data_IF_302432037528
#
_entry.id   IF_302432037528
#
_cell.length_a   1.000
_cell.length_b   1.000
_cell.length_c   1.000
_cell.angle_alpha   90.00
_cell.angle_beta   90.00
_cell.angle_gamma   90.00
#
_symmetry.space_group_name_H-M   'P 1'
#
loop_
_entity.id
_entity.type
_entity.pdbx_description
1 polymer ?
#
# COMPACT_ATOMS: atom_id res chain seq x y z
N UNK A 1 -1.67 5.78 -17.34
CA UNK A 1 -2.18 4.79 -17.52
C UNK A 1 -3.72 4.23 -16.51
N UNK A 2 -4.74 4.09 -17.09
CA UNK A 2 -5.59 4.34 -16.16
C UNK A 2 -5.76 3.29 -14.78
N UNK A 3 -5.88 3.83 -13.94
CA UNK A 3 -6.16 2.70 -12.59
C UNK A 3 -7.19 1.70 -12.88
N UNK A 4 -7.20 0.70 -12.16
CA UNK A 4 -8.46 -0.20 -12.21
C UNK A 4 -8.59 -0.51 -10.69
N UNK A 5 -10.10 0.04 -10.27
CA UNK A 5 -10.08 0.25 -8.96
C UNK A 5 -10.70 -0.90 -8.40
N UNK A 6 -10.21 -1.63 -7.80
CA UNK A 6 -10.61 -3.01 -6.84
C UNK A 6 -11.48 -3.14 -5.29
N UNK A 7 -10.68 -1.77 -4.71
CA UNK A 7 -11.47 -1.34 -3.41
C UNK A 7 -11.73 -0.03 -3.41
N UNK A 8 -13.04 0.18 -2.71
CA UNK A 8 -13.70 1.77 -2.61
C UNK A 8 -14.63 1.90 -1.66
N UNK A 9 -14.13 3.28 -0.57
CA UNK A 9 -14.75 2.56 0.62
C UNK A 9 -14.42 4.15 2.04
N UNK A 10 -15.50 3.90 2.45
CA UNK A 10 -15.20 4.48 3.77
C UNK A 10 -14.41 3.83 4.90
N UNK A 11 -13.60 4.96 5.85
CA UNK A 11 -12.93 4.08 6.92
C UNK A 11 -12.99 5.32 7.84
N UNK A 12 -12.80 5.14 9.44
CA UNK A 12 -12.72 6.04 10.33
C UNK A 12 -10.97 5.51 10.66
N UNK A 13 -10.02 6.57 10.76
CA UNK A 13 -8.82 6.44 11.29
C UNK A 13 -8.98 5.89 12.71
N UNK A 14 -8.52 4.96 13.22
CA UNK A 14 -8.21 4.15 14.83
C UNK A 14 -9.26 3.20 14.79
N UNK A 15 -10.35 3.00 14.27
CA UNK A 15 -11.16 2.02 14.16
C UNK A 15 -10.34 0.84 13.45
N UNK A 16 -10.32 -0.60 14.27
CA UNK A 16 -9.69 -1.56 13.59
C UNK A 16 -10.39 -2.00 12.10
N UNK A 17 -9.60 -2.04 11.23
CA UNK A 17 -9.87 -2.63 10.05
C UNK A 17 -8.76 -3.45 9.58
N UNK A 18 -9.54 -4.04 8.36
CA UNK A 18 -8.88 -4.64 7.34
C UNK A 18 -9.49 -4.96 6.01
N UNK A 19 -9.05 -4.58 4.90
CA UNK A 19 -9.48 -5.21 3.40
C UNK A 19 -8.28 -5.54 2.99
N UNK A 20 -8.70 -6.76 1.73
CA UNK A 20 -7.71 -7.38 0.85
C UNK A 20 -8.40 -6.74 -0.69
N UNK A 21 -7.22 -6.54 -1.48
CA UNK A 21 -7.54 -5.80 -2.71
C UNK A 21 -6.28 -7.20 -3.67
N UNK A 22 -6.79 -7.77 -4.66
CA UNK A 22 -6.35 -8.63 -5.93
C UNK A 22 -6.34 -8.10 -7.19
N UNK A 23 -5.13 -8.24 -7.27
CA UNK A 23 -4.11 -7.73 -8.77
C UNK A 23 -5.75 -8.30 -9.69
N UNK A 24 -5.74 -7.56 -10.99
CA UNK A 24 -6.68 -8.41 -11.59
C UNK A 24 -6.50 -9.44 -12.51
N UNK A 25 -5.39 -10.36 -12.37
CA UNK A 25 -4.92 -11.25 -12.85
C UNK A 25 -5.24 -12.70 -11.70
N UNK A 26 -4.91 -11.80 -10.49
CA UNK A 26 -5.30 -12.74 -9.42
C UNK A 26 -4.07 -13.35 -8.71
N UNK A 27 -2.75 -12.68 -9.45
CA UNK A 27 -1.67 -13.22 -8.74
C UNK A 27 -1.08 -12.77 -7.54
N UNK A 28 -1.40 -11.15 -7.50
CA UNK A 28 -0.92 -10.78 -6.35
C UNK A 28 -2.11 -10.03 -5.49
N UNK A 29 -2.01 -9.79 -4.11
CA UNK A 29 -2.88 -8.72 -3.62
C UNK A 29 -2.14 -7.95 -2.77
N UNK A 30 -2.98 -7.06 -2.09
CA UNK A 30 -2.63 -6.43 -1.12
C UNK A 30 -3.48 -5.90 -0.12
N UNK A 31 -3.14 -5.83 1.11
CA UNK A 31 -3.74 -5.67 2.40
C UNK A 31 -3.56 -4.24 3.01
N UNK A 32 -4.80 -3.60 3.45
CA UNK A 32 -4.40 -2.98 4.15
C UNK A 32 -4.98 -3.16 5.75
N UNK A 33 -4.25 -2.33 6.78
CA UNK A 33 -4.46 -2.93 7.84
C UNK A 33 -4.65 -1.29 8.95
N UNK A 34 -5.53 -1.46 9.49
CA UNK A 34 -5.42 -0.05 10.80
C UNK A 34 -5.83 -1.33 11.96
N UNK A 35 -4.77 -0.62 13.07
CA UNK A 35 -5.06 -1.63 14.19
C UNK A 35 -5.52 -0.73 15.40
N UNK A 36 -5.98 -0.08 15.05
CA UNK A 36 -6.13 0.85 16.26
C UNK A 36 -5.41 2.32 16.36
N UNK A 37 -3.93 1.99 16.10
CA UNK A 37 -3.05 2.39 16.98
C UNK A 37 -1.73 2.72 15.18
N UNK A 38 -2.32 2.30 14.66
CA UNK A 38 -0.86 2.41 13.28
C UNK A 38 -1.95 2.20 12.36
N UNK A 39 -1.66 2.27 10.54
CA UNK A 39 -2.61 2.27 9.40
C UNK A 39 -0.99 1.12 8.72
N UNK A 40 -1.12 0.49 8.15
CA UNK A 40 0.09 -0.42 7.83
C UNK A 40 -0.78 -0.64 6.33
N UNK A 41 0.07 -0.93 5.19
CA UNK A 41 -0.20 -1.64 3.47
C UNK A 41 0.66 -2.47 3.18
N UNK A 42 0.59 -3.73 3.27
CA UNK A 42 0.98 -4.53 2.86
C UNK A 42 1.31 -5.34 1.03
N UNK A 43 2.39 -5.62 0.65
CA UNK A 43 2.45 -6.43 -0.57
C UNK A 43 2.53 -8.18 -0.27
N UNK A 44 1.89 -8.79 -1.06
CA UNK A 44 0.94 -10.12 -1.07
C UNK A 44 1.68 -10.87 -1.97
N UNK A 45 2.40 -11.99 -2.07
CA UNK A 45 2.84 -12.77 -3.09
C UNK A 45 2.32 -14.58 -2.70
N UNK A 46 1.04 -14.61 -2.95
CA UNK A 46 0.23 -15.94 -2.63
C UNK A 46 1.30 -17.08 -3.19
N UNK A 47 2.30 -16.71 -3.95
CA UNK A 47 3.00 -18.09 -4.80
C UNK A 47 4.34 -18.14 -4.64
N UNK A 48 4.94 -16.93 -3.49
CA UNK A 48 5.92 -17.44 -2.75
C UNK A 48 6.14 -18.44 -1.86
N UNK A 49 7.61 -19.03 -1.82
CA UNK A 49 7.67 -19.81 -0.69
C UNK A 49 8.33 -19.13 0.37
N UNK A 50 7.43 -19.84 1.81
CA UNK A 50 7.40 -19.46 2.67
C UNK A 50 6.50 -18.07 3.36
N UNK A 51 6.95 -16.84 3.84
CA UNK A 51 6.24 -15.85 3.87
C UNK A 51 5.77 -14.95 2.75
N UNK A 52 4.15 -15.12 2.80
CA UNK A 52 3.49 -14.42 1.76
C UNK A 52 3.57 -12.85 1.90
N UNK A 53 3.78 -12.21 2.94
CA UNK A 53 3.62 -10.44 3.21
C UNK A 53 5.62 -10.47 2.30
N UNK A 54 5.41 -10.08 1.44
CA UNK A 54 6.56 -9.54 1.00
C UNK A 54 7.15 -8.17 1.22
N UNK A 55 6.20 -7.66 1.84
CA UNK A 55 6.70 -5.82 1.82
C UNK A 55 5.31 -5.88 2.66
N UNK A 56 6.06 -4.57 3.54
CA UNK A 56 5.03 -3.72 4.29
C UNK A 56 5.46 -2.04 4.79
N UNK A 57 4.81 -1.56 4.21
CA UNK A 57 5.14 0.05 4.76
C UNK A 57 4.28 1.01 5.92
N UNK A 58 4.97 1.90 6.09
CA UNK A 58 4.04 2.41 7.31
C UNK A 58 2.74 3.32 6.45
N UNK A 59 1.28 3.54 6.64
CA UNK A 59 0.99 4.51 5.96
C UNK A 59 0.71 6.01 7.41
N UNK A 60 0.12 5.88 8.29
CA UNK A 60 -0.23 6.48 9.62
C UNK A 60 -0.11 6.13 10.41
N UNK A 61 0.50 7.18 11.75
CA UNK A 61 0.14 6.86 13.13
C UNK A 61 -1.52 7.25 13.29
N UNK A 62 -2.26 6.45 14.06
CA UNK A 62 -3.65 7.38 14.92
C UNK A 62 -3.79 8.28 15.48
N UNK A 63 -2.31 8.70 15.98
CA UNK A 63 -2.00 9.87 17.03
C UNK A 63 -1.82 11.20 15.92
N UNK A 64 -0.93 10.98 15.14
CA UNK A 64 -0.98 11.75 14.38
C UNK A 64 -1.60 12.52 13.09
N UNK A 65 -2.81 11.80 13.34
CA UNK A 65 -4.11 12.19 12.41
C UNK A 65 -5.17 13.25 12.91
N UNK A 66 -5.19 14.23 12.71
CA UNK A 66 -6.36 15.34 13.26
C UNK A 66 -7.93 15.02 13.23
N UNK A 67 -8.46 14.93 13.85
CA UNK A 67 -9.67 14.39 13.94
C UNK A 67 -11.00 14.52 13.25
N UNK A 68 -10.82 15.98 12.77
CA UNK A 68 -11.21 16.29 11.52
C UNK A 68 -11.00 15.79 9.92
N UNK A 69 -9.76 14.94 10.28
CA UNK A 69 -9.18 14.37 8.96
C UNK A 69 -9.53 12.73 9.47
N UNK A 70 -10.09 12.16 10.55
CA UNK A 70 -10.31 10.77 10.42
C UNK A 70 -11.12 9.75 9.99
N UNK A 71 -12.57 10.38 9.16
CA UNK A 71 -13.07 10.05 8.19
C UNK A 71 -12.76 10.38 6.44
N UNK A 72 -12.07 9.16 6.42
CA UNK A 72 -11.08 9.16 4.97
C UNK A 72 -12.15 8.50 4.27
N UNK A 73 -11.81 8.89 2.94
CA UNK A 73 -12.40 8.12 1.56
C UNK A 73 -10.84 7.47 1.38
N UNK A 74 -11.25 5.54 1.01
CA UNK A 74 -9.39 4.81 0.37
C UNK A 74 -10.04 4.45 -0.64
N UNK A 75 -8.88 4.30 -1.63
CA UNK A 75 -9.36 3.21 -2.73
C UNK A 75 -8.02 2.45 -2.43
N UNK A 76 -8.04 1.17 -3.15
CA UNK A 76 -7.33 0.53 -4.05
C UNK A 76 -7.12 0.23 -5.50
N UNK A 77 -6.26 0.75 -6.32
CA UNK A 77 -5.67 0.44 -7.39
C UNK A 77 -4.97 -0.24 -8.34
N UNK A 78 -5.10 -0.78 -9.19
CA UNK A 78 -3.98 -1.81 -10.02
C UNK A 78 -3.91 -1.32 -11.23
N UNK A 79 -2.52 -1.32 -11.73
CA UNK A 79 -2.19 -1.24 -12.96
C UNK A 79 -2.96 -2.67 -13.94
N UNK A 80 -3.22 -2.06 -15.06
CA UNK A 80 -3.73 -3.12 -16.32
C UNK A 80 -3.07 -4.05 -16.40
N UNK A 81 -1.29 -4.38 -16.33
CA UNK A 81 -0.26 -5.22 -16.27
C UNK A 81 -0.61 -5.80 -14.68
N UNK A 82 -1.50 -5.95 -13.87
CA UNK A 82 -1.55 -6.37 -12.83
C UNK A 82 -0.40 -6.59 -11.89
N UNK A 83 0.98 -5.20 -12.40
CA UNK A 83 2.27 -5.21 -11.46
C UNK A 83 2.53 -3.97 -10.29
N UNK A 84 1.50 -3.69 -10.62
CA UNK A 84 1.29 -2.12 -9.68
C UNK A 84 0.40 -2.02 -8.53
N UNK A 85 0.10 -1.50 -7.67
CA UNK A 85 -1.20 -1.34 -6.49
C UNK A 85 -0.47 0.25 -5.92
N UNK A 86 -1.39 0.86 -6.34
CA UNK A 86 -1.76 2.03 -5.17
C UNK A 86 -2.90 1.99 -3.81
N UNK A 87 -2.71 2.53 -2.84
CA UNK A 87 -3.42 3.06 -1.70
C UNK A 87 -3.71 4.85 -2.00
N UNK A 88 -4.46 4.97 -2.18
CA UNK A 88 -4.86 6.43 -2.06
C UNK A 88 -5.79 6.51 -0.80
N UNK A 89 -5.94 7.68 0.11
CA UNK A 89 -6.41 8.10 0.83
C UNK A 89 -6.94 9.76 0.64
N UNK A 90 -8.28 10.16 0.37
CA UNK A 90 -8.97 11.21 0.21
C UNK A 90 -8.02 11.72 -0.91
N UNK A 91 -8.23 11.01 -2.29
CA UNK A 91 -7.31 10.92 -3.40
C UNK A 91 -6.07 11.23 -3.63
N UNK A 92 -5.05 11.26 -2.54
CA UNK A 92 -3.91 11.01 -2.60
C UNK A 92 -3.02 10.14 -2.60
N UNK A 93 -2.29 9.65 -3.11
CA UNK A 93 -1.88 8.37 -3.02
C UNK A 93 -0.72 8.36 -1.77
N UNK A 94 -0.59 7.37 -1.04
CA UNK A 94 -0.21 7.37 0.14
C UNK A 94 1.30 6.15 -0.06
N UNK A 95 0.53 4.87 -0.69
CA UNK A 95 1.62 3.71 -0.44
C UNK A 95 1.53 3.52 -2.24
N UNK A 96 2.61 2.86 -2.70
CA UNK A 96 2.40 1.43 -3.70
C UNK A 96 3.45 0.56 -4.08
N UNK A 97 3.34 -0.15 -4.54
CA UNK A 97 3.78 -1.59 -5.05
C UNK A 97 4.16 -1.93 -6.28
N UNK A 98 5.39 -1.48 -6.48
CA UNK A 98 5.75 -2.40 -7.71
C UNK A 98 6.08 -3.84 -7.70
N UNK A 99 5.36 -4.72 -8.00
CA UNK A 99 6.05 -6.03 -7.61
C UNK A 99 6.65 -6.62 -9.03
N UNK A 100 7.15 -6.19 -9.82
CA UNK A 100 8.61 -6.33 -10.77
C UNK A 100 9.11 -5.88 -10.58
N UNK A 101 9.59 -4.77 -9.99
CA UNK A 101 10.98 -4.51 -9.10
C UNK A 101 10.85 -4.87 -7.65
N UNK A 102 9.71 -5.11 -7.48
CA UNK A 102 9.90 -5.68 -5.87
C UNK A 102 10.11 -4.74 -4.81
N UNK A 103 9.65 -3.95 -4.91
CA UNK A 103 9.51 -2.33 -3.93
C UNK A 103 8.53 -1.96 -3.63
N UNK A 104 7.94 -1.62 -2.56
CA UNK A 104 7.12 -0.94 -1.64
C UNK A 104 7.60 1.13 -1.77
N UNK A 105 7.18 2.18 -1.91
CA UNK A 105 6.90 3.41 -1.28
C UNK A 105 5.76 3.75 -0.73
N UNK A 106 5.80 4.70 0.46
CA UNK A 106 5.31 5.92 0.86
C UNK A 106 5.50 6.82 1.57
N UNK A 107 4.48 7.71 2.16
CA UNK A 107 4.43 8.90 2.16
C UNK A 107 6.38 9.23 3.24
N UNK A 108 5.86 8.12 4.03
CA UNK A 108 6.60 8.00 5.44
C UNK A 108 8.06 7.82 4.80
N UNK A 109 8.58 6.94 3.94
CA UNK A 109 9.71 6.40 3.76
C UNK A 109 10.02 5.13 4.64
N UNK A 110 9.13 4.66 5.65
CA UNK A 110 8.91 3.53 6.59
C UNK A 110 8.52 2.57 6.38
N UNK A 111 8.88 1.04 6.56
CA UNK A 111 10.31 0.90 7.50
C UNK A 111 11.57 1.25 6.67
N UNK A 112 12.06 1.42 7.49
CA UNK A 112 13.83 1.32 6.39
C UNK A 112 14.08 0.31 6.02
N UNK A 113 15.24 0.05 4.72
CA UNK A 113 15.47 -1.07 4.20
C UNK A 113 15.87 -1.87 5.33
N UNK A 114 15.32 -3.41 5.16
CA UNK A 114 15.43 -4.48 6.21
C UNK A 114 17.04 -5.09 5.30
N UNK A 115 17.03 -5.11 4.23
CA UNK A 115 18.44 -5.62 4.20
C UNK A 115 18.71 -7.10 3.30
N UNK A 116 17.23 -8.06 4.25
CA UNK A 116 17.54 -9.42 3.72
C UNK A 116 16.01 -9.75 3.13
N UNK A 117 16.22 -10.39 1.94
CA UNK A 117 15.08 -10.82 1.14
C UNK A 117 15.45 -10.35 -0.19
N UNK A 118 14.33 -10.61 -1.14
CA UNK A 118 14.28 -10.11 -2.53
C UNK A 118 13.58 -8.43 -2.24
N UNK A 119 12.76 -8.44 -2.07
CA UNK A 119 11.85 -7.29 -1.45
C UNK A 119 12.51 -6.44 -0.43
N UNK A 120 12.00 -4.93 0.25
CA UNK A 120 12.61 -4.40 1.13
C UNK A 120 14.46 -3.85 1.16
N UNK A 121 14.81 -3.83 -0.27
CA UNK A 121 16.65 -3.37 -0.74
C UNK A 121 16.69 -1.95 -0.37
N UNK A 122 15.32 -1.65 -1.73
CA UNK A 122 15.19 -0.02 -1.88
C UNK A 122 14.48 0.66 -0.38
N UNK A 123 14.70 1.98 0.04
CA UNK A 123 13.89 2.47 0.42
C UNK A 123 13.03 2.94 0.10
N UNK A 124 12.11 2.90 1.05
CA UNK A 124 10.27 3.23 0.21
C UNK A 124 10.03 4.36 0.54
N UNK A 125 11.09 5.19 0.58
CA UNK A 125 10.98 6.69 0.11
C UNK A 125 9.94 7.48 -1.18
N UNK A 126 8.92 7.90 -1.00
CA UNK A 126 8.49 8.89 -1.79
C UNK A 126 9.57 9.52 -2.42
N UNK A 127 9.03 9.47 -4.11
CA UNK A 127 9.29 10.46 -5.06
C UNK A 127 8.39 11.14 -5.86
N UNK A 128 9.30 12.08 -6.88
CA UNK A 128 8.18 12.51 -7.49
C UNK A 128 7.78 11.83 -9.14
N UNK A 129 8.98 10.71 -9.30
CA UNK A 129 9.34 9.48 -9.82
C UNK A 129 7.90 8.53 -9.23
N UNK A 130 7.84 8.05 -8.26
CA UNK A 130 6.58 7.37 -7.60
C UNK A 130 5.15 7.43 -8.19
N UNK A 131 5.14 9.35 -8.24
CA UNK A 131 3.51 9.75 -9.16
C UNK A 131 4.22 8.86 -10.79
N UNK A 132 4.82 9.04 -11.20
CA UNK A 132 5.03 9.00 -12.68
C UNK A 132 4.80 7.21 -12.93
N UNK A 133 5.05 5.97 -11.97
CA UNK A 133 4.55 4.88 -12.30
C UNK A 133 3.09 4.06 -12.73
N UNK A 134 1.94 5.79 -12.95
CA UNK A 134 0.96 5.33 -13.23
C UNK A 134 0.55 6.55 -13.97
N UNK A 135 1.07 7.47 -14.64
CA UNK A 135 1.43 8.05 -15.82
C UNK A 135 1.53 7.32 -17.23
#
# INVERSE_FOLDING_TARGET
MPLLIDVDGHHTVGQQTHFESHSPDGKFAVVFQDDAETGYFYAIDPAAEGNKVQDGVHVYNVADVADSEKFIHFHVGWSQDSRKSVLMINGVPQAVFDFDAKRGYCQSGYPEPRGDGDWGKHSHAWSEDTAKLFV
#
